data_IF_304156642923
#
_entry.id   IF_304156642923
#
_cell.length_a   1.000
_cell.length_b   1.000
_cell.length_c   1.000
_cell.angle_alpha   90.00
_cell.angle_beta   90.00
_cell.angle_gamma   90.00
#
_symmetry.space_group_name_H-M   'P 1'
#
loop_
_entity.id
_entity.type
_entity.pdbx_description
1 polymer ?
#
# COMPACT_ATOMS: atom_id res chain seq x y z
N UNK A 1 17.91 -26.23 -19.33
CA UNK A 1 18.16 -25.17 -19.80
C UNK A 1 17.34 -24.82 -18.58
N UNK A 2 18.72 -23.94 -18.30
CA UNK A 2 18.31 -22.68 -17.08
C UNK A 2 17.61 -21.13 -17.72
N UNK A 3 16.41 -21.03 -16.78
CA UNK A 3 15.61 -20.05 -16.99
C UNK A 3 16.19 -19.10 -16.98
N UNK A 4 16.01 -17.98 -18.21
CA UNK A 4 16.71 -16.44 -18.25
C UNK A 4 17.01 -15.58 -17.21
N UNK A 5 18.02 -15.70 -16.27
CA UNK A 5 17.98 -14.28 -15.33
C UNK A 5 17.93 -13.36 -16.00
N UNK A 6 16.86 -12.48 -16.04
CA UNK A 6 16.56 -10.92 -16.43
C UNK A 6 17.80 -9.77 -15.51
N UNK A 7 19.00 -9.76 -16.05
CA UNK A 7 20.09 -9.16 -15.71
C UNK A 7 19.61 -7.52 -16.54
N UNK A 8 18.73 -7.15 -15.55
CA UNK A 8 18.19 -5.78 -16.83
C UNK A 8 19.76 -4.68 -15.47
N UNK A 9 20.88 -4.56 -16.73
CA UNK A 9 22.06 -3.54 -16.20
C UNK A 9 21.51 -1.66 -16.06
N UNK A 10 19.84 -2.10 -16.31
CA UNK A 10 18.99 -0.42 -16.58
C UNK A 10 18.01 -0.59 -15.63
N UNK A 11 18.14 0.52 -14.92
CA UNK A 11 17.04 0.45 -13.60
C UNK A 11 16.30 1.97 -15.00
N UNK A 12 14.80 1.63 -15.32
CA UNK A 12 13.96 2.23 -16.25
C UNK A 12 12.93 3.35 -14.99
N UNK A 13 13.28 2.97 -13.57
CA UNK A 13 12.67 3.94 -12.56
C UNK A 13 13.85 4.84 -12.28
N UNK A 14 14.93 5.19 -12.80
CA UNK A 14 15.85 6.39 -12.56
C UNK A 14 16.52 6.54 -13.65
N UNK A 15 16.27 5.91 -14.96
CA UNK A 15 16.93 5.83 -16.21
C UNK A 15 18.42 5.84 -15.54
N UNK A 16 19.08 5.19 -15.03
CA UNK A 16 20.76 4.46 -14.58
C UNK A 16 20.79 3.46 -15.00
N UNK A 17 22.04 3.40 -15.22
CA UNK A 17 22.52 1.77 -16.28
C UNK A 17 23.58 1.60 -15.85
N UNK A 18 24.53 0.45 -15.38
CA UNK A 18 25.71 0.01 -14.90
C UNK A 18 25.96 -0.29 -16.47
N UNK A 19 27.67 0.08 -15.85
CA UNK A 19 29.06 0.18 -16.59
C UNK A 19 29.39 -1.77 -17.49
N UNK A 20 28.72 -2.91 -16.67
CA UNK A 20 28.62 -4.03 -16.82
C UNK A 20 28.41 -4.91 -17.41
N UNK A 21 27.94 -5.91 -18.02
CA UNK A 21 26.96 -7.21 -18.28
C UNK A 21 26.66 -7.90 -16.88
N UNK A 22 27.80 -7.81 -15.73
CA UNK A 22 28.11 -8.88 -14.76
C UNK A 22 27.44 -8.27 -13.30
N UNK A 23 26.30 -7.68 -13.52
CA UNK A 23 26.13 -6.61 -11.98
C UNK A 23 25.25 -7.78 -11.29
N UNK A 24 26.08 -7.67 -9.91
CA UNK A 24 25.20 -8.54 -8.93
C UNK A 24 23.92 -8.55 -8.69
N UNK A 25 23.24 -8.89 -7.85
CA UNK A 25 21.88 -8.62 -7.03
C UNK A 25 21.73 -7.46 -6.61
N UNK A 26 22.96 -6.68 -6.18
CA UNK A 26 22.53 -5.63 -5.51
C UNK A 26 22.11 -4.47 -6.65
N UNK A 27 22.44 -4.88 -7.58
CA UNK A 27 22.41 -3.54 -8.66
C UNK A 27 23.55 -3.23 -9.26
N UNK A 28 24.66 -3.28 -8.27
CA UNK A 28 25.88 -2.69 -8.63
C UNK A 28 26.65 -3.15 -9.42
N UNK A 29 28.06 -2.99 -10.03
CA UNK A 29 28.94 -3.76 -10.57
C UNK A 29 29.87 -4.76 -9.74
N UNK A 30 30.23 -5.56 -9.87
CA UNK A 30 30.75 -6.37 -9.17
C UNK A 30 32.43 -5.61 -8.96
N UNK A 31 32.98 -4.80 -9.58
CA UNK A 31 33.85 -3.68 -9.36
C UNK A 31 33.73 -2.28 -9.38
N UNK A 32 33.49 -1.24 -8.82
CA UNK A 32 33.46 -0.08 -8.82
C UNK A 32 34.48 0.55 -8.68
N UNK A 33 34.68 1.55 -10.12
CA UNK A 33 36.23 2.33 -10.41
C UNK A 33 36.37 3.93 -10.07
N UNK A 34 37.07 4.22 -9.43
CA UNK A 34 36.52 5.99 -9.10
C UNK A 34 36.48 6.70 -10.39
N UNK A 35 37.37 6.10 -11.84
CA UNK A 35 36.98 6.86 -13.11
C UNK A 35 35.81 6.13 -13.84
N UNK A 36 34.81 6.32 -13.36
CA UNK A 36 33.53 5.45 -13.80
C UNK A 36 32.81 6.60 -14.92
N UNK A 37 33.08 6.49 -16.23
CA UNK A 37 31.98 7.68 -17.14
C UNK A 37 30.82 7.03 -17.11
N UNK A 38 30.24 6.24 -16.65
CA UNK A 38 28.78 5.72 -16.34
C UNK A 38 27.85 6.11 -15.28
N UNK A 39 26.22 7.08 -15.83
CA UNK A 39 25.71 7.39 -14.40
C UNK A 39 24.84 6.05 -14.10
N UNK A 40 25.17 5.57 -13.25
CA UNK A 40 24.84 4.53 -12.94
C UNK A 40 23.94 4.96 -11.52
N UNK A 41 23.05 4.21 -10.66
CA UNK A 41 22.12 4.53 -9.43
C UNK A 41 23.22 5.33 -8.33
N UNK A 42 24.36 4.18 -8.44
CA UNK A 42 25.30 5.09 -6.84
C UNK A 42 25.87 6.67 -7.48
N UNK A 43 26.35 6.93 -8.52
CA UNK A 43 26.74 7.83 -9.18
C UNK A 43 25.73 8.89 -9.40
N UNK A 44 24.59 8.75 -10.02
CA UNK A 44 23.75 9.97 -10.01
C UNK A 44 23.22 9.77 -8.62
N UNK A 45 22.71 9.38 -7.77
CA UNK A 45 22.86 9.48 -6.17
C UNK A 45 24.04 10.50 -5.69
N UNK A 46 24.57 10.37 -5.88
CA UNK A 46 25.89 10.94 -5.66
C UNK A 46 26.13 12.26 -5.78
N UNK A 47 25.97 12.46 -7.44
CA UNK A 47 25.70 13.75 -7.85
C UNK A 47 24.63 14.81 -7.68
N UNK A 48 22.87 13.52 -7.64
CA UNK A 48 21.76 14.75 -7.46
C UNK A 48 21.30 14.56 -6.62
N UNK A 49 21.60 13.68 -5.64
CA UNK A 49 20.99 13.61 -4.16
C UNK A 49 19.57 12.86 -3.84
N UNK A 50 18.98 13.99 -3.36
CA UNK A 50 16.98 14.29 -3.22
C UNK A 50 16.64 14.16 -4.32
N UNK A 51 17.49 14.41 -5.69
CA UNK A 51 16.37 14.99 -6.88
C UNK A 51 16.20 13.64 -7.31
N UNK A 52 17.04 12.15 -7.14
CA UNK A 52 17.05 11.13 -7.35
C UNK A 52 16.34 9.98 -6.09
N UNK A 53 15.90 10.43 -5.49
CA UNK A 53 15.06 9.87 -3.83
C UNK A 53 14.17 8.81 -4.13
N UNK A 54 13.56 9.52 -5.78
CA UNK A 54 12.01 8.78 -6.13
C UNK A 54 12.23 8.44 -7.72
N UNK A 55 11.24 7.64 -8.07
CA UNK A 55 11.24 7.29 -9.41
C UNK A 55 11.07 8.20 -10.21
N UNK A 56 11.01 8.08 -11.28
CA UNK A 56 11.37 9.57 -12.66
C UNK A 56 9.75 10.28 -12.10
N UNK A 57 10.22 11.80 -11.82
CA UNK A 57 9.21 12.54 -11.73
C UNK A 57 8.29 12.35 -12.51
N UNK A 58 8.57 12.62 -13.67
CA UNK A 58 7.70 12.93 -15.25
C UNK A 58 6.91 11.48 -15.30
N UNK A 59 6.98 10.58 -14.20
CA UNK A 59 6.08 9.82 -14.39
C UNK A 59 4.82 9.28 -12.96
N UNK A 60 5.55 10.42 -11.90
CA UNK A 60 4.60 10.48 -10.69
C UNK A 60 3.43 10.41 -11.00
N UNK A 61 2.98 9.49 -10.10
CA UNK A 61 1.48 9.16 -10.61
C UNK A 61 0.79 9.04 -11.09
N UNK A 62 1.34 8.41 -12.41
CA UNK A 62 0.65 7.92 -13.26
C UNK A 62 1.26 6.48 -14.01
N UNK A 63 1.84 6.39 -13.12
CA UNK A 63 3.04 5.07 -13.02
C UNK A 63 2.83 4.19 -11.57
N UNK A 64 3.15 2.42 -12.29
CA UNK A 64 3.55 1.72 -11.09
C UNK A 64 4.88 1.08 -11.21
N UNK A 65 5.30 1.28 -9.98
CA UNK A 65 6.98 0.81 -9.59
C UNK A 65 6.78 -0.52 -9.40
N UNK A 66 7.90 -1.26 -10.07
CA UNK A 66 8.25 -2.40 -9.37
C UNK A 66 9.62 -3.23 -9.17
N UNK A 67 10.18 -3.76 -7.83
CA UNK A 67 11.08 -4.52 -7.76
C UNK A 67 11.74 -5.25 -8.61
N UNK A 68 13.02 -5.04 -9.44
CA UNK A 68 13.42 -6.12 -10.44
C UNK A 68 14.38 -7.25 -9.72
N UNK A 69 14.14 -6.71 -8.10
CA UNK A 69 15.41 -8.09 -7.76
C UNK A 69 14.37 -9.08 -7.54
N UNK A 70 15.29 -10.15 -7.82
CA UNK A 70 14.84 -11.71 -7.58
C UNK A 70 14.81 -12.08 -5.78
N UNK A 71 13.43 -12.02 -5.52
CA UNK A 71 13.50 -12.27 -4.25
C UNK A 71 13.66 -14.09 -3.60
N UNK A 72 13.93 -14.37 -5.16
CA UNK A 72 14.11 -16.24 -4.34
C UNK A 72 12.71 -17.13 -4.25
N UNK A 73 11.40 -16.33 -3.99
CA UNK A 73 10.30 -16.85 -3.67
C UNK A 73 9.27 -15.96 -4.52
N UNK A 74 8.72 -16.44 -5.25
CA UNK A 74 7.38 -15.83 -5.67
C UNK A 74 6.13 -16.53 -5.55
N UNK A 75 4.54 -16.55 -5.89
CA UNK A 75 3.21 -16.81 -6.12
C UNK A 75 3.64 -18.40 -7.35
N UNK A 76 4.64 -17.90 -8.26
CA UNK A 76 4.48 -18.94 -9.27
C UNK A 76 5.53 -20.61 -8.39
N UNK A 77 6.04 -20.27 -7.61
CA UNK A 77 6.91 -21.05 -6.41
C UNK A 77 5.72 -22.37 -6.21
N UNK A 78 4.51 -21.54 -6.00
CA UNK A 78 3.69 -23.15 -5.33
C UNK A 78 2.83 -23.54 -5.99
N UNK A 79 2.51 -24.51 -5.89
CA UNK A 79 1.28 -25.56 -6.65
C UNK A 79 0.55 -25.64 -5.91
N UNK A 80 -1.08 -25.44 -5.92
CA UNK A 80 -1.82 -25.75 -4.95
C UNK A 80 -2.20 -27.26 -5.39
N UNK A 81 -2.40 -28.67 -5.06
CA UNK A 81 -2.63 -29.78 -5.59
C UNK A 81 -3.97 -29.71 -4.71
N UNK A 82 -4.84 -30.56 -6.08
CA UNK A 82 -6.25 -30.19 -5.59
C UNK A 82 -7.03 -31.27 -5.18
N UNK A 83 -6.22 -32.05 -4.72
CA UNK A 83 -7.06 -33.27 -3.83
C UNK A 83 -7.30 -33.21 -2.44
N UNK A 84 -8.57 -32.70 -2.62
CA UNK A 84 -9.70 -32.30 -1.74
C UNK A 84 -9.73 -33.38 -0.32
N UNK A 85 -8.75 -33.80 0.25
CA UNK A 85 -9.00 -34.51 1.34
C UNK A 85 -8.81 -33.81 2.67
N UNK A 86 -10.25 -33.87 3.09
CA UNK A 86 -10.27 -33.59 4.49
C UNK A 86 -10.81 -31.66 4.70
N UNK A 87 -11.48 -31.49 3.35
CA UNK A 87 -11.93 -30.06 3.23
C UNK A 87 -12.97 -30.13 4.17
N UNK A 88 -13.48 -29.08 5.23
CA UNK A 88 -14.42 -28.52 5.87
C UNK A 88 -14.50 -27.17 5.14
N UNK A 89 -16.26 -27.13 5.38
CA UNK A 89 -16.86 -26.20 4.94
C UNK A 89 -18.57 -26.47 4.64
N UNK A 90 -18.79 -27.59 3.55
CA UNK A 90 -19.75 -28.22 3.25
C UNK A 90 -20.25 -29.69 3.06
N UNK A 91 -21.25 -30.32 3.07
CA UNK A 91 -21.17 -31.93 3.21
C UNK A 91 -20.19 -32.27 1.24
N UNK A 92 -19.20 -32.96 1.89
CA UNK A 92 -18.79 -34.17 0.66
C UNK A 92 -19.92 -34.77 -0.56
N UNK A 93 -20.32 -33.94 -1.24
CA UNK A 93 -21.42 -34.26 -2.20
C UNK A 93 -21.21 -33.51 -3.28
N UNK A 94 -20.90 -34.25 -4.20
CA UNK A 94 -20.72 -33.21 -5.69
C UNK A 94 -21.77 -32.64 -6.49
N UNK A 95 -22.90 -33.21 -5.67
CA UNK A 95 -24.00 -31.62 -6.23
C UNK A 95 -23.89 -30.61 -5.22
N UNK A 96 -23.62 -30.60 -4.52
CA UNK A 96 -22.95 -29.56 -3.34
C UNK A 96 -21.89 -29.10 -3.83
N UNK A 97 -20.83 -29.37 -4.21
CA UNK A 97 -19.70 -28.80 -4.68
C UNK A 97 -19.45 -27.95 -6.22
N UNK A 98 -20.54 -26.95 -5.51
CA UNK A 98 -20.86 -26.01 -7.18
C UNK A 98 -20.13 -24.22 -6.55
N UNK A 99 -20.14 -24.09 -7.73
CA UNK A 99 -19.45 -22.15 -7.30
C UNK A 99 -20.90 -21.41 -6.49
N UNK A 100 -21.72 -22.28 -6.59
CA UNK A 100 -22.57 -20.51 -5.87
C UNK A 100 -22.37 -20.87 -4.49
N UNK A 101 -22.33 -22.15 -4.19
CA UNK A 101 -22.09 -22.30 -2.46
C UNK A 101 -20.47 -22.01 -2.17
N UNK A 102 -19.29 -21.53 -2.94
CA UNK A 102 -18.07 -21.23 -2.29
C UNK A 102 -18.63 -20.21 -1.35
N UNK A 103 -18.38 -20.28 0.04
CA UNK A 103 -18.40 -18.94 1.17
C UNK A 103 -17.06 -18.65 0.98
N UNK A 104 -17.24 -16.88 0.57
CA UNK A 104 -15.46 -16.36 0.68
C UNK A 104 -15.69 -15.33 1.63
N UNK A 105 -17.22 -14.83 2.52
CA UNK A 105 -16.68 -14.21 3.60
C UNK A 105 -15.80 -14.16 4.57
N UNK A 106 -15.38 -13.72 5.28
CA UNK A 106 -13.97 -13.41 5.92
C UNK A 106 -14.06 -12.76 7.39
N UNK A 107 -13.80 -13.14 8.53
CA UNK A 107 -13.87 -12.10 9.42
C UNK A 107 -11.80 -12.02 10.29
N UNK A 108 -11.69 -10.69 10.43
CA UNK A 108 -10.37 -10.29 11.28
C UNK A 108 -10.23 -9.47 11.86
N UNK A 109 -10.03 -9.72 13.52
CA UNK A 109 -10.67 -9.26 14.61
C UNK A 109 -11.96 -8.99 14.33
N UNK A 110 -12.41 -7.62 14.64
CA UNK A 110 -13.67 -7.37 15.07
C UNK A 110 -14.77 -7.30 13.74
N UNK A 111 -13.61 -7.27 12.24
CA UNK A 111 -14.39 -6.43 11.43
C UNK A 111 -14.64 -8.08 9.89
N UNK A 112 -16.26 -8.19 9.78
CA UNK A 112 -16.91 -9.07 8.52
C UNK A 112 -16.63 -8.20 7.47
N UNK A 113 -15.79 -9.64 6.68
CA UNK A 113 -16.25 -8.87 5.64
C UNK A 113 -16.82 -9.73 4.20
N UNK A 114 -17.01 -9.59 2.94
CA UNK A 114 -17.72 -10.25 1.62
C UNK A 114 -17.08 -11.01 1.35
N UNK A 115 -15.54 -9.95 1.00
CA UNK A 115 -14.48 -10.65 0.52
C UNK A 115 -13.16 -10.91 1.20
N UNK A 116 -12.16 -11.86 0.63
CA UNK A 116 -11.32 -11.85 1.39
C UNK A 116 -9.78 -11.14 1.10
N UNK A 117 -10.61 -9.51 0.84
CA UNK A 117 -9.77 -8.71 -0.03
C UNK A 117 -9.66 -7.18 1.17
N UNK A 118 -8.53 -6.34 1.26
CA UNK A 118 -8.58 -5.09 1.65
C UNK A 118 -7.56 -4.36 1.07
N UNK A 119 -8.15 -3.06 0.98
CA UNK A 119 -7.63 -1.96 -0.18
C UNK A 119 -6.47 -1.52 1.29
N UNK A 120 -5.38 -1.97 0.57
CA UNK A 120 -4.22 -1.51 1.52
C UNK A 120 -4.10 0.13 1.96
N UNK A 121 -3.18 0.69 2.74
CA UNK A 121 -2.93 2.05 3.15
C UNK A 121 -2.97 2.72 1.88
N UNK A 122 -3.51 4.20 1.76
CA UNK A 122 -3.32 5.03 0.79
C UNK A 122 -3.18 6.06 1.26
N UNK A 123 -1.60 6.09 1.24
CA UNK A 123 -1.20 7.82 1.77
C UNK A 123 -1.55 8.82 1.20
N UNK A 124 -0.98 10.43 1.58
CA UNK A 124 -1.41 11.45 1.67
C UNK A 124 -1.45 11.81 0.35
N UNK A 125 -1.00 11.62 -0.20
CA UNK A 125 -0.80 11.97 -2.04
C UNK A 125 -1.92 12.36 -2.52
N UNK A 126 -1.20 13.33 -3.58
CA UNK A 126 -2.84 13.71 -4.40
C UNK A 126 -3.11 12.39 -5.61
N UNK A 127 -2.53 11.19 -5.84
CA UNK A 127 -2.73 10.08 -6.55
C UNK A 127 -3.51 9.41 -5.45
N UNK A 128 -3.37 9.28 -4.69
CA UNK A 128 -4.57 8.51 -3.55
C UNK A 128 -6.09 9.67 -3.58
N UNK A 129 -5.56 10.75 -3.39
CA UNK A 129 -7.00 11.91 -3.51
C UNK A 129 -7.83 11.33 -4.08
N UNK A 130 -7.35 11.89 -5.68
CA UNK A 130 -7.41 11.89 -6.86
C UNK A 130 -8.34 10.66 -6.99
N UNK A 131 -8.61 9.38 -6.77
CA UNK A 131 -9.08 8.22 -6.82
C UNK A 131 -10.01 7.54 -5.65
N UNK A 132 -9.78 8.58 -4.51
CA UNK A 132 -10.92 7.94 -3.34
C UNK A 132 -11.86 7.72 -3.75
N UNK A 133 -12.72 8.31 -4.32
CA UNK A 133 -14.35 8.00 -4.28
C UNK A 133 -14.56 7.05 -5.09
N UNK A 134 -13.93 6.61 -6.13
CA UNK A 134 -14.02 5.02 -6.59
C UNK A 134 -13.43 4.13 -6.00
N UNK A 135 -12.54 4.18 -4.88
CA UNK A 135 -11.97 3.16 -4.30
C UNK A 135 -13.22 2.76 -3.21
N UNK A 136 -13.15 4.28 -2.11
CA UNK A 136 -13.83 4.33 -1.04
C UNK A 136 -15.30 3.59 -1.24
N UNK A 137 -16.28 3.97 -2.06
CA UNK A 137 -17.83 3.62 -2.59
C UNK A 137 -17.60 2.48 -3.29
N UNK A 138 -16.38 2.12 -3.99
CA UNK A 138 -16.06 0.49 -4.16
C UNK A 138 -16.15 -0.56 -3.17
N UNK A 139 -15.38 -0.33 -1.99
CA UNK A 139 -15.48 -0.87 -1.58
C UNK A 139 -16.63 -1.10 -0.18
N UNK A 140 -16.87 -0.17 0.35
CA UNK A 140 -18.66 0.24 1.03
C UNK A 140 -19.19 -0.74 0.13
N UNK A 141 -19.81 -0.46 -0.88
CA UNK A 141 -20.41 -1.72 -2.05
C UNK A 141 -19.92 -2.89 -1.77
N UNK A 142 -18.87 -3.52 -1.96
CA UNK A 142 -17.96 -4.09 -2.10
C UNK A 142 -18.55 -5.40 -0.93
N UNK A 143 -18.72 -4.55 0.42
CA UNK A 143 -18.36 -4.88 1.82
C UNK A 143 -17.27 -5.08 2.32
N UNK A 144 -16.27 -4.57 1.91
CA UNK A 144 -14.48 -5.24 1.96
C UNK A 144 -14.16 -3.86 2.94
N UNK A 145 -13.20 -3.81 4.02
CA UNK A 145 -12.49 -2.80 4.31
C UNK A 145 -11.34 -2.03 3.46
N UNK A 146 -11.23 -0.78 3.69
CA UNK A 146 -10.46 0.60 2.70
C UNK A 146 -9.47 1.04 4.19
N UNK A 147 -7.80 0.94 4.01
CA UNK A 147 -7.22 1.70 4.94
C UNK A 147 -6.85 3.42 4.42
N UNK A 148 -7.41 3.75 5.04
CA UNK A 148 -6.86 5.81 4.75
C UNK A 148 -5.22 5.60 5.66
N UNK A 149 -4.15 5.73 4.63
CA UNK A 149 -2.59 5.58 5.07
C UNK A 149 -2.34 6.86 5.58
N UNK A 150 -1.28 7.12 6.08
CA UNK A 150 -0.41 7.77 6.92
C UNK A 150 -0.21 9.16 6.56
N UNK A 151 -0.16 10.32 7.52
CA UNK A 151 0.00 11.57 7.08
C UNK A 151 -0.73 12.61 6.31
N UNK A 152 -2.13 11.82 6.48
CA UNK A 152 -3.06 12.48 5.32
C UNK A 152 -3.45 13.90 5.66
N UNK A 153 -3.40 13.89 7.40
CA UNK A 153 -3.93 15.18 8.25
C UNK A 153 -3.17 16.38 7.85
N UNK A 154 -1.50 15.75 8.53
CA UNK A 154 -0.50 16.80 7.98
C UNK A 154 -0.51 17.59 6.78
N UNK A 155 -0.82 16.64 5.99
CA UNK A 155 -0.79 17.25 4.28
C UNK A 155 -2.14 18.01 3.96
N UNK A 156 -2.82 17.66 5.38
CA UNK A 156 -4.13 18.84 4.54
C UNK A 156 -3.85 20.48 4.64
N UNK A 157 -4.09 20.97 3.73
CA UNK A 157 -4.17 22.54 3.99
C UNK A 157 -4.83 23.33 4.85
N UNK A 158 -6.07 22.51 5.16
CA UNK A 158 -7.17 23.15 5.54
C UNK A 158 -7.30 22.86 7.16
N UNK A 159 -6.60 21.68 7.66
CA UNK A 159 -5.91 21.20 8.83
C UNK A 159 -5.60 22.25 10.06
N UNK A 160 -6.89 22.13 11.41
CA UNK A 160 -6.50 23.26 11.60
C UNK A 160 -5.81 22.50 13.53
N UNK A 161 -4.65 23.46 13.75
CA UNK A 161 -4.21 22.68 15.35
C UNK A 161 -4.01 23.24 16.23
N UNK A 162 -4.23 22.88 17.05
CA UNK A 162 -3.83 23.84 18.94
C UNK A 162 -2.65 24.89 18.64
N UNK A 163 -3.03 26.08 18.87
CA UNK A 163 -2.11 27.03 18.87
C UNK A 163 -1.33 26.66 20.70
N UNK A 164 0.06 27.02 21.29
CA UNK A 164 0.55 27.29 22.11
C UNK A 164 1.51 25.91 22.74
N UNK A 165 1.46 24.60 22.28
CA UNK A 165 1.39 23.67 22.42
C UNK A 165 3.23 23.33 21.84
N UNK A 166 3.79 22.58 22.78
CA UNK A 166 4.76 22.20 22.54
C UNK A 166 5.11 21.08 21.34
N UNK A 167 3.84 20.23 21.47
CA UNK A 167 3.53 19.44 20.36
C UNK A 167 2.04 19.64 19.67
N UNK A 168 2.28 20.33 18.37
CA UNK A 168 0.49 20.77 17.65
C UNK A 168 0.22 19.56 17.83
N UNK A 169 -1.57 19.76 17.51
CA UNK A 169 -3.00 18.86 17.99
C UNK A 169 -3.59 18.81 17.22
N UNK A 170 -4.17 18.09 16.33
CA UNK A 170 -5.04 18.23 15.29
C UNK A 170 -6.51 18.82 16.13
N UNK A 171 -7.29 19.34 15.26
CA UNK A 171 -8.64 19.93 16.15
C UNK A 171 -9.37 19.41 15.09
N UNK A 172 -8.94 20.01 13.78
CA UNK A 172 -9.61 19.54 12.27
C UNK A 172 -9.00 19.51 11.34
N UNK A 173 -9.73 18.50 10.58
CA UNK A 173 -9.23 18.82 8.91
C UNK A 173 -10.68 18.49 8.02
N UNK A 174 -10.08 18.64 6.59
CA UNK A 174 -11.34 18.19 5.96
C UNK A 174 -11.15 17.39 5.21
N UNK A 175 -9.21 16.66 5.01
CA UNK A 175 -9.04 15.90 3.83
C UNK A 175 -9.62 13.87 4.23
N UNK A 176 -9.06 14.21 6.33
CA UNK A 176 -9.80 13.00 6.94
C UNK A 176 -11.25 13.01 7.05
N UNK A 177 -12.13 13.51 7.11
CA UNK A 177 -13.38 14.07 7.02
C UNK A 177 -13.79 13.55 5.58
N UNK A 178 -13.42 13.77 4.71
CA UNK A 178 -14.18 13.60 3.79
C UNK A 178 -13.82 12.36 3.08
N UNK A 179 -12.46 11.73 3.48
CA UNK A 179 -12.31 10.68 3.17
C UNK A 179 -13.41 9.44 4.05
N UNK A 180 -13.53 9.43 5.38
CA UNK A 180 -14.16 8.74 6.08
C UNK A 180 -15.66 8.97 5.73
N UNK A 181 -16.29 10.13 5.38
CA UNK A 181 -17.65 10.70 4.77
C UNK A 181 -18.15 9.24 3.59
N UNK A 182 -17.13 9.59 2.27
CA UNK A 182 -17.39 9.16 1.45
C UNK A 182 -17.47 7.26 1.20
N UNK A 183 -16.62 7.01 2.21
CA UNK A 183 -16.80 5.27 2.37
C UNK A 183 -18.11 5.12 3.74
N UNK A 184 -18.29 5.61 4.45
CA UNK A 184 -19.21 5.45 5.42
C UNK A 184 -20.97 5.59 4.58
N UNK A 185 -21.08 6.92 3.50
CA UNK A 185 -21.94 6.97 2.94
C UNK A 185 -22.82 5.74 2.32
N UNK A 186 -22.07 4.94 1.86
CA UNK A 186 -22.11 3.88 0.98
C UNK A 186 -22.15 2.41 1.99
N UNK A 187 -21.88 2.34 2.77
CA UNK A 187 -21.38 1.12 4.18
C UNK A 187 -22.89 0.55 4.50
N UNK A 188 -22.75 -0.39 4.64
CA UNK A 188 -23.88 -1.09 4.84
C UNK A 188 -24.07 -1.31 6.47
N UNK A 189 -23.25 -0.59 7.63
CA UNK A 189 -23.21 -0.63 8.54
C UNK A 189 -22.23 -1.99 9.11
N UNK A 190 -22.81 -3.20 8.56
CA UNK A 190 -21.98 -4.65 8.78
C UNK A 190 -20.47 -5.45 8.18
N UNK A 191 -20.22 -4.55 6.76
CA UNK A 191 -19.64 -5.88 6.14
C UNK A 191 -18.67 -4.45 5.67
N UNK A 192 -16.45 -4.76 6.00
CA UNK A 192 -16.12 -3.69 6.32
C UNK A 192 -15.85 -3.01 6.78
N UNK A 193 -14.82 -2.02 7.00
CA UNK A 193 -15.04 -0.60 8.01
C UNK A 193 -13.85 0.06 7.31
N UNK A 194 -13.86 1.39 7.48
CA UNK A 194 -12.60 2.06 7.01
C UNK A 194 -11.60 2.20 8.28
N UNK A 195 -10.20 1.93 7.93
CA UNK A 195 -8.87 1.58 8.86
C UNK A 195 -8.24 3.14 8.45
N UNK A 196 -7.74 3.58 9.84
CA UNK A 196 -6.73 4.78 9.38
C UNK A 196 -4.83 4.03 10.11
N UNK A 197 -4.47 4.29 9.41
CA UNK A 197 -2.67 3.99 9.37
C UNK A 197 -2.10 4.97 10.45
N UNK A 198 -1.28 4.01 11.22
CA UNK A 198 -0.64 4.60 12.29
C UNK A 198 0.64 4.66 12.54
N UNK A 199 1.26 5.92 11.90
CA UNK A 199 2.82 6.36 12.17
C UNK A 199 2.99 6.94 13.16
N UNK A 200 4.40 7.34 13.71
CA UNK A 200 4.44 8.52 14.28
C UNK A 200 4.34 9.79 14.33
N UNK A 201 4.74 10.52 13.01
CA UNK A 201 3.83 11.37 13.03
C UNK A 201 2.85 11.92 13.09
N UNK A 202 1.27 11.24 12.70
CA UNK A 202 -0.02 11.26 13.22
C UNK A 202 0.11 10.82 14.59
N UNK A 203 0.56 10.21 15.64
CA UNK A 203 0.68 10.09 16.54
C UNK A 203 0.79 11.18 17.80
N UNK A 204 2.12 11.97 17.12
CA UNK A 204 2.30 13.38 17.72
C UNK A 204 1.42 14.45 17.50
N UNK A 205 1.24 14.25 16.00
CA UNK A 205 -0.30 15.25 15.61
C UNK A 205 -1.64 15.21 16.83
N UNK A 206 -1.63 13.60 17.28
CA UNK A 206 -2.89 13.29 18.12
C UNK A 206 -4.20 13.31 17.28
N UNK A 207 -3.40 12.40 15.71
CA UNK A 207 -4.80 12.07 14.71
C UNK A 207 -5.98 10.78 15.24
N UNK A 208 -5.13 9.84 15.30
CA UNK A 208 -5.96 8.91 16.57
C UNK A 208 -7.09 9.06 17.45
N UNK A 209 -6.10 10.23 18.49
CA UNK A 209 -7.46 10.95 19.59
C UNK A 209 -8.59 11.33 18.68
N UNK A 210 -8.40 12.39 17.41
CA UNK A 210 -9.35 12.84 17.19
C UNK A 210 -10.21 12.02 16.15
N UNK A 211 -9.72 11.12 15.21
CA UNK A 211 -10.24 9.79 14.64
C UNK A 211 -11.49 9.31 15.50
N UNK A 212 -10.46 8.78 16.52
CA UNK A 212 -11.81 7.81 17.42
C UNK A 212 -12.88 8.81 18.15
N UNK A 213 -12.39 10.00 18.03
CA UNK A 213 -13.40 10.75 19.42
C UNK A 213 -14.42 11.63 18.40
N UNK A 214 -14.29 12.23 17.40
CA UNK A 214 -14.76 12.91 16.14
C UNK A 214 -15.72 11.97 14.86
N UNK A 215 -14.70 11.20 14.76
CA UNK A 215 -15.32 10.67 13.30
C UNK A 215 -15.41 9.04 13.47
N UNK A 216 -15.58 8.80 14.74
CA UNK A 216 -16.03 7.09 15.38
C UNK A 216 -15.70 6.47 14.39
N UNK A 217 -14.01 6.13 14.36
CA UNK A 217 -13.41 5.48 13.72
C UNK A 217 -12.91 4.33 14.57
N UNK A 218 -13.43 3.18 14.29
CA UNK A 218 -13.38 1.41 15.46
C UNK A 218 -11.65 0.48 15.19
N UNK A 219 -11.18 0.90 14.08
CA UNK A 219 -10.41 -0.06 13.98
C UNK A 219 -9.06 1.35 13.10
N UNK A 220 -8.10 1.11 13.90
CA UNK A 220 -6.37 1.47 13.33
C UNK A 220 -5.66 0.44 12.83
N UNK A 221 -4.66 0.54 12.05
CA UNK A 221 -3.60 -0.01 11.29
C UNK A 221 -2.12 0.34 11.87
N UNK A 222 -1.27 -0.57 12.97
CA UNK A 222 -0.14 -0.10 13.57
C UNK A 222 1.11 -0.26 12.13
N UNK A 223 1.24 0.63 11.70
CA UNK A 223 2.50 0.41 10.76
C UNK A 223 3.71 0.23 11.57
N UNK A 224 4.94 -0.92 11.04
CA UNK A 224 5.78 -0.70 11.85
C UNK A 224 7.10 -1.01 10.73
N UNK A 225 7.19 -0.57 9.55
CA UNK A 225 7.85 -0.58 8.23
C UNK A 225 7.03 -0.53 7.08
#
# INVERSE_FOLDING_TARGET
MTKFRMYSHRSSMIGARTRVQDSCESGLCPICIADCPVFCEVSKSALRGCEVLYPMREYYGISTAGSPKDYGFSYKDFQIQFEVRGAQGIELNEDKTIFPNADITTKWGNIKQKLPIVIAGLGSTYVAKRNWDGLAMGAALAGVSITVGENVVGMDPNAKFTNHLKYLRVIDTEDMKYRVKTYREFWDGEYGDIIVQKNVEDTRLGVFKYVMSRLDINSVEMKFG
#
